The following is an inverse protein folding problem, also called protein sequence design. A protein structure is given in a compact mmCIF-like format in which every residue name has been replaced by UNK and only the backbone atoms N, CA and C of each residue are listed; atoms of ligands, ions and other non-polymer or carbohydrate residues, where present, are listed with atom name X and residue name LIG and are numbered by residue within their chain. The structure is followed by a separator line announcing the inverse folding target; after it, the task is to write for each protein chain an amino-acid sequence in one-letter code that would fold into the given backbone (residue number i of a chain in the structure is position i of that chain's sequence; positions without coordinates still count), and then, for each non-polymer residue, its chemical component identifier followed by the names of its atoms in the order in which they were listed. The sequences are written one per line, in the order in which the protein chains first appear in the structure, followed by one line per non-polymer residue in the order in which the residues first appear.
data_IF_383336371829
#
_entry.id   IF_383336371829
#
_cell.length_a   1.000
_cell.length_b   1.000
_cell.length_c   1.000
_cell.angle_alpha   90.00
_cell.angle_beta   90.00
_cell.angle_gamma   90.00
#
_symmetry.space_group_name_H-M   'P 1'
#
loop_
_entity.id
_entity.type
_entity.pdbx_description
1 polymer ?
#
# COMPACT_ATOMS: atom_id res chain seq x y z
N UNK A 1 21.21 -25.63 37.17
CA UNK A 1 21.94 -24.73 37.40
C UNK A 1 22.08 -23.57 36.47
N UNK A 2 22.14 -22.23 37.09
CA UNK A 2 21.94 -20.77 35.94
C UNK A 2 20.93 -20.21 35.22
N UNK A 3 20.46 -19.22 35.24
CA UNK A 3 19.71 -17.93 34.79
C UNK A 3 20.02 -17.73 33.77
N UNK A 4 18.45 -17.23 33.00
CA UNK A 4 18.38 -15.75 32.71
C UNK A 4 19.56 -15.24 31.53
N UNK A 5 18.97 -14.87 30.21
CA UNK A 5 19.87 -13.87 29.31
C UNK A 5 18.62 -12.52 29.19
N UNK A 6 18.91 -11.67 29.82
CA UNK A 6 18.42 -10.21 29.73
C UNK A 6 18.00 -9.78 28.21
N UNK A 7 17.17 -8.88 28.58
CA UNK A 7 17.30 -8.02 27.18
C UNK A 7 18.23 -6.65 27.73
N UNK A 8 18.60 -6.05 26.62
CA UNK A 8 19.05 -4.59 26.54
C UNK A 8 19.09 -3.89 24.87
N UNK A 9 18.58 -2.75 25.13
CA UNK A 9 17.54 -1.99 24.10
C UNK A 9 18.51 -1.22 23.25
N UNK A 10 18.53 -0.80 22.12
CA UNK A 10 18.75 0.04 20.85
C UNK A 10 20.25 1.10 21.44
N UNK A 11 20.81 0.91 20.33
CA UNK A 11 21.80 1.84 19.97
C UNK A 11 22.00 2.03 18.44
N UNK A 12 21.75 3.08 18.02
CA UNK A 12 22.37 3.64 16.52
C UNK A 12 23.27 2.82 15.55
N UNK A 13 22.87 3.23 14.02
CA UNK A 13 23.31 3.56 13.03
C UNK A 13 24.96 3.79 13.06
N UNK A 14 25.70 2.37 12.63
CA UNK A 14 26.69 3.49 11.61
C UNK A 14 26.78 2.23 10.38
N UNK A 15 27.04 3.68 9.02
CA UNK A 15 27.26 3.73 7.93
C UNK A 15 28.59 2.83 7.77
N UNK A 16 28.58 1.86 6.62
CA UNK A 16 29.37 1.45 5.62
C UNK A 16 29.26 1.78 4.55
N UNK A 17 29.57 2.31 3.35
CA UNK A 17 29.78 2.14 2.15
C UNK A 17 30.77 1.02 1.57
N UNK A 18 30.62 0.10 0.40
CA UNK A 18 30.57 0.85 -1.27
C UNK A 18 30.28 -0.72 -1.86
N UNK A 19 29.33 -0.87 -2.48
CA UNK A 19 29.48 -0.55 -4.24
C UNK A 19 28.46 -0.93 -5.10
N UNK A 20 28.67 -0.21 -6.26
CA UNK A 20 27.72 -0.36 -7.59
C UNK A 20 26.09 0.20 -6.93
N UNK A 21 25.90 0.79 -7.44
CA UNK A 21 25.29 0.89 -9.53
C UNK A 21 25.38 2.45 -9.49
N UNK A 22 25.71 2.68 -10.57
CA UNK A 22 25.70 3.99 -11.32
C UNK A 22 24.01 4.33 -11.62
N UNK A 23 22.99 4.99 -10.69
CA UNK A 23 22.11 5.48 -10.86
C UNK A 23 21.88 6.29 -12.16
N UNK A 24 21.31 6.34 -12.56
CA UNK A 24 20.99 6.94 -14.13
C UNK A 24 20.32 8.36 -13.39
N UNK A 25 20.42 9.92 -14.00
CA UNK A 25 19.48 10.96 -13.93
C UNK A 25 18.26 10.40 -13.16
N UNK A 26 17.78 10.88 -12.04
CA UNK A 26 16.79 11.47 -11.57
C UNK A 26 16.42 12.38 -12.37
N UNK A 27 15.27 12.49 -13.24
CA UNK A 27 14.17 13.30 -13.75
C UNK A 27 14.15 14.58 -12.40
N UNK A 28 14.70 15.38 -12.73
CA UNK A 28 14.43 16.50 -11.49
C UNK A 28 12.92 16.93 -12.03
N UNK A 29 12.04 16.41 -11.70
CA UNK A 29 11.11 17.18 -11.76
C UNK A 29 10.75 18.33 -10.84
N UNK A 30 10.76 19.62 -11.25
CA UNK A 30 10.83 20.70 -10.31
C UNK A 30 9.48 20.21 -9.49
N UNK A 31 9.91 20.40 -8.12
CA UNK A 31 8.47 20.48 -7.20
C UNK A 31 7.55 21.60 -7.73
N UNK A 32 6.65 21.30 -8.36
CA UNK A 32 5.40 22.68 -8.40
C UNK A 32 4.43 22.43 -6.91
N UNK A 33 5.37 23.16 -5.85
CA UNK A 33 4.41 23.13 -4.85
C UNK A 33 3.79 24.41 -5.16
N UNK A 34 2.44 23.85 -5.70
CA UNK A 34 1.20 25.18 -5.80
C UNK A 34 1.17 26.09 -4.89
N UNK A 35 1.50 27.49 -5.00
CA UNK A 35 1.21 28.54 -3.43
C UNK A 35 0.03 28.58 -2.76
N UNK A 36 -0.69 27.62 -3.35
CA UNK A 36 -2.17 27.71 -2.22
C UNK A 36 -1.85 26.19 -1.45
N UNK A 37 -2.00 26.26 -0.21
CA UNK A 37 -1.71 25.59 1.39
C UNK A 37 -3.08 24.70 0.78
N UNK A 38 -2.85 23.70 0.58
CA UNK A 38 -3.82 22.16 0.27
C UNK A 38 -4.47 21.91 1.90
N UNK A 39 -5.81 22.49 1.98
CA UNK A 39 -6.01 22.08 3.26
C UNK A 39 -6.49 20.37 3.75
N UNK A 40 -6.49 19.98 4.71
CA UNK A 40 -6.90 18.45 4.92
C UNK A 40 -8.37 18.55 4.70
N UNK A 41 -9.38 19.12 4.24
CA UNK A 41 -10.84 19.51 4.10
C UNK A 41 -10.68 19.05 2.60
N UNK A 42 -9.76 19.49 2.21
CA UNK A 42 -9.56 19.58 0.21
C UNK A 42 -8.79 18.02 0.06
N UNK A 43 -7.91 17.72 0.51
CA UNK A 43 -7.21 16.53 0.77
C UNK A 43 -8.71 15.09 0.50
N UNK A 44 -9.31 15.53 2.05
CA UNK A 44 -10.48 13.84 2.27
C UNK A 44 -12.09 14.79 1.20
N UNK A 45 -11.91 15.57 0.48
CA UNK A 45 -13.20 16.22 -0.14
C UNK A 45 -13.61 14.63 -1.37
N UNK A 46 -12.33 14.41 -1.62
CA UNK A 46 -12.74 12.59 -2.68
C UNK A 46 -12.25 11.33 -1.78
N UNK A 47 -13.46 10.90 -1.31
CA UNK A 47 -13.05 9.63 -0.38
C UNK A 47 -12.76 8.34 -0.99
N UNK A 48 -12.40 8.45 -2.17
CA UNK A 48 -11.68 7.82 -3.15
C UNK A 48 -10.09 7.61 -2.98
N UNK A 49 -9.65 8.45 -2.63
CA UNK A 49 -8.11 8.46 -1.63
C UNK A 49 -8.35 7.18 -1.12
N UNK A 50 -9.18 6.95 -0.36
CA UNK A 50 -9.16 5.32 0.68
C UNK A 50 -8.73 4.59 -0.02
N UNK A 51 -9.18 4.18 -1.32
CA UNK A 51 -9.13 2.94 -2.11
C UNK A 51 -10.75 2.59 -1.96
N UNK A 52 -10.77 1.82 -3.30
CA UNK A 52 -12.52 1.33 -3.52
C UNK A 52 -12.58 -0.04 -2.55
N UNK A 53 -13.40 -0.62 -1.43
CA UNK A 53 -13.51 -1.58 -0.76
C UNK A 53 -14.56 -2.58 -1.87
N UNK A 54 -14.16 -4.20 -1.35
CA UNK A 54 -14.55 -5.14 -2.29
C UNK A 54 -16.08 -4.88 -1.79
N UNK A 55 -17.14 -5.21 -2.38
CA UNK A 55 -18.69 -5.22 -2.13
C UNK A 55 -19.63 -6.53 -2.95
N UNK A 56 -20.43 -7.21 -2.26
CA UNK A 56 -21.50 -8.39 -2.52
C UNK A 56 -20.38 -9.23 -2.57
N UNK A 57 -19.50 -9.83 -1.53
CA UNK A 57 -18.32 -11.10 -1.44
C UNK A 57 -19.44 -12.57 -1.56
N UNK A 58 -19.21 -13.63 -1.94
CA UNK A 58 -19.74 -14.84 -2.31
C UNK A 58 -19.15 -15.67 -2.67
N UNK A 59 -18.76 -17.05 -1.98
CA UNK A 59 -17.99 -18.25 -2.52
C UNK A 59 -18.21 -18.59 -3.83
N UNK A 60 -17.50 -19.39 -4.61
CA UNK A 60 -18.16 -20.04 -5.47
C UNK A 60 -17.86 -21.58 -4.96
N UNK A 61 -18.82 -22.17 -5.78
CA UNK A 61 -19.12 -23.65 -5.33
C UNK A 61 -17.71 -24.55 -4.82
N UNK A 62 -16.67 -24.28 -5.17
CA UNK A 62 -15.30 -24.52 -4.90
C UNK A 62 -14.98 -24.69 -3.36
N UNK A 63 -15.52 -23.63 -3.21
CA UNK A 63 -15.44 -23.54 -1.43
C UNK A 63 -13.95 -22.86 -1.25
N UNK A 64 -12.82 -22.58 -2.51
CA UNK A 64 -12.22 -21.76 -2.60
C UNK A 64 -11.44 -21.17 -3.16
N UNK A 65 -12.52 -20.45 -3.81
CA UNK A 65 -12.66 -19.22 -4.29
C UNK A 65 -13.22 -18.04 -4.07
N UNK A 66 -12.86 -16.71 -3.88
CA UNK A 66 -13.84 -15.44 -3.34
C UNK A 66 -14.08 -14.40 -4.60
N UNK A 67 -15.73 -14.38 -4.92
CA UNK A 67 -16.17 -13.73 -5.69
C UNK A 67 -16.57 -12.15 -4.98
N UNK A 68 -16.47 -10.78 -5.56
CA UNK A 68 -16.54 -9.95 -5.06
C UNK A 68 -16.54 -8.91 -6.28
N UNK A 69 -17.79 -7.94 -6.11
CA UNK A 69 -17.53 -6.84 -7.21
C UNK A 69 -16.84 -5.66 -6.36
N UNK A 70 -16.27 -4.51 -7.15
CA UNK A 70 -15.37 -3.52 -6.82
C UNK A 70 -15.33 -1.93 -7.98
N UNK A 71 -15.73 -0.80 -7.42
CA UNK A 71 -15.95 -0.11 -8.34
C UNK A 71 -14.76 0.82 -8.70
N UNK A 72 -14.79 0.58 -10.10
CA UNK A 72 -13.66 1.38 -10.88
C UNK A 72 -13.45 2.56 -10.61
N UNK A 73 -12.32 3.11 -10.49
CA UNK A 73 -11.57 4.36 -10.26
C UNK A 73 -11.77 5.29 -11.13
N UNK A 74 -12.36 6.28 -10.54
CA UNK A 74 -12.79 7.39 -11.56
C UNK A 74 -14.62 7.21 -11.80
N UNK A 75 -14.92 6.43 -11.49
CA UNK A 75 -16.42 5.69 -12.57
C UNK A 75 -17.26 4.82 -11.51
N UNK A 76 -18.56 5.43 -12.17
CA UNK A 76 -19.72 4.69 -11.23
C UNK A 76 -19.67 3.55 -11.42
N UNK A 77 -19.54 2.30 -12.55
CA UNK A 77 -18.94 1.51 -12.95
C UNK A 77 -18.40 0.42 -11.63
N UNK A 78 -18.21 -1.24 -12.03
CA UNK A 78 -18.46 -1.73 -10.80
C UNK A 78 -17.83 -3.11 -11.52
N UNK A 79 -16.82 -3.55 -11.43
CA UNK A 79 -16.02 -4.68 -12.04
C UNK A 79 -16.23 -6.13 -11.07
N UNK A 80 -16.20 -7.33 -11.41
CA UNK A 80 -16.32 -8.83 -10.49
C UNK A 80 -14.69 -9.51 -10.91
N UNK A 81 -14.09 -9.64 -9.42
CA UNK A 81 -12.91 -10.01 -9.26
C UNK A 81 -12.80 -10.95 -8.64
N UNK A 82 -12.38 -12.34 -9.11
CA UNK A 82 -12.34 -13.91 -8.51
C UNK A 82 -10.86 -13.89 -7.50
N UNK A 83 -10.84 -13.96 -6.53
CA UNK A 83 -9.71 -14.38 -5.84
C UNK A 83 -9.93 -15.84 -5.28
N UNK A 84 -9.11 -16.51 -5.54
CA UNK A 84 -8.41 -17.95 -5.06
C UNK A 84 -8.16 -17.72 -3.11
N UNK A 85 -8.12 -18.69 -2.41
CA UNK A 85 -7.88 -18.42 -1.31
C UNK A 85 -6.43 -18.72 -0.47
N UNK A 86 -5.83 -19.52 -1.44
CA UNK A 86 -4.95 -20.29 -1.72
C UNK A 86 -3.47 -19.74 -2.13
N UNK A 87 -4.42 -18.39 -3.50
CA UNK A 87 -3.33 -17.72 -3.55
C UNK A 87 -2.66 -16.50 -2.80
N UNK A 88 -1.44 -16.86 -1.97
CA UNK A 88 -0.72 -15.78 -1.45
C UNK A 88 -0.07 -14.81 -2.64
N UNK A 89 -0.13 -13.19 -2.43
CA UNK A 89 0.72 -12.70 -3.59
C UNK A 89 2.11 -12.65 -3.06
#
# INVERSE_FOLDING_TARGET
MLAGCSATANTAYTNNALEKNKVEAVVSTPADVGSEKITLKQAMADPDWIGNQPQNAFWAADSATIIYSQKQQGSTLRDLFSQSVTSQP
#
